data_IF_519671447700
#
_entry.id   IF_519671447700
#
_cell.length_a   1.000
_cell.length_b   1.000
_cell.length_c   1.000
_cell.angle_alpha   90.00
_cell.angle_beta   90.00
_cell.angle_gamma   90.00
#
_symmetry.space_group_name_H-M   'P 1'
#
loop_
_entity.id
_entity.type
_entity.pdbx_description
1 polymer ?
#
# COMPACT_ATOMS: atom_id res chain seq x y z
N UNK A 1 -51.67 62.00 -17.25
CA UNK A 1 -52.52 61.64 -16.12
C UNK A 1 -51.43 60.58 -15.63
N UNK A 2 -51.49 61.36 -14.27
CA UNK A 2 -51.73 60.53 -13.44
C UNK A 2 -50.84 59.47 -12.56
N UNK A 3 -50.41 59.07 -11.38
CA UNK A 3 -50.14 59.94 -10.18
C UNK A 3 -49.25 58.83 -9.52
N UNK A 4 -48.63 59.85 -8.51
CA UNK A 4 -48.54 59.36 -7.27
C UNK A 4 -48.00 57.63 -6.48
N UNK A 5 -46.80 57.27 -6.16
CA UNK A 5 -46.29 57.73 -4.74
C UNK A 5 -45.80 56.38 -4.10
N UNK A 6 -44.06 57.16 -3.76
CA UNK A 6 -43.65 57.43 -2.40
C UNK A 6 -43.96 55.85 -1.59
N UNK A 7 -42.42 56.16 -1.43
CA UNK A 7 -42.30 55.58 0.57
C UNK A 7 -41.43 54.06 0.66
N UNK A 8 -40.65 53.96 1.00
CA UNK A 8 -39.52 54.11 2.15
C UNK A 8 -39.44 53.34 3.15
N UNK A 9 -38.27 53.02 3.40
CA UNK A 9 -37.58 51.93 4.89
C UNK A 9 -36.32 51.58 4.45
N UNK A 10 -35.61 52.16 5.25
CA UNK A 10 -34.09 51.80 5.54
C UNK A 10 -33.78 50.64 6.68
N UNK A 11 -32.68 50.53 7.69
CA UNK A 11 -32.30 50.04 8.29
C UNK A 11 -32.64 48.40 8.58
N UNK A 12 -31.06 47.26 8.29
CA UNK A 12 -29.89 47.76 9.65
C UNK A 12 -30.10 46.14 10.64
N UNK A 13 -29.32 45.32 10.47
CA UNK A 13 -28.00 45.24 11.52
C UNK A 13 -28.71 44.25 12.58
N UNK A 14 -28.05 43.40 12.11
CA UNK A 14 -28.22 41.57 13.52
C UNK A 14 -26.85 40.81 13.39
N UNK A 15 -25.89 41.23 13.65
CA UNK A 15 -24.80 40.19 13.65
C UNK A 15 -25.32 39.72 15.60
N UNK A 16 -25.50 38.43 15.60
CA UNK A 16 -25.11 37.88 16.90
C UNK A 16 -24.67 36.23 16.51
N UNK A 17 -23.68 35.93 16.77
CA UNK A 17 -22.29 35.47 17.81
C UNK A 17 -23.06 34.13 18.49
N UNK A 18 -22.31 32.90 17.75
CA UNK A 18 -21.75 31.73 18.88
C UNK A 18 -22.63 31.04 19.85
N UNK A 19 -23.05 29.79 19.77
CA UNK A 19 -22.88 28.55 20.45
C UNK A 19 -21.98 27.81 20.21
N UNK A 20 -20.51 27.70 20.54
CA UNK A 20 -19.94 26.50 21.18
C UNK A 20 -20.70 25.97 21.75
N UNK A 21 -20.62 24.17 21.87
CA UNK A 21 -21.27 23.37 22.56
C UNK A 21 -19.85 22.88 22.36
N UNK A 22 -19.69 22.50 24.16
CA UNK A 22 -18.15 21.44 24.16
C UNK A 22 -18.88 20.10 24.50
N UNK A 23 -18.44 19.19 23.82
CA UNK A 23 -18.14 17.85 23.85
C UNK A 23 -17.39 16.90 22.99
N UNK A 24 -16.43 16.09 23.13
CA UNK A 24 -15.65 15.48 23.84
C UNK A 24 -14.27 15.51 23.10
N UNK A 25 -13.56 15.52 24.49
CA UNK A 25 -11.89 15.12 24.00
C UNK A 25 -11.07 14.17 24.93
N UNK A 26 -11.36 13.29 23.81
CA UNK A 26 -10.08 11.71 24.24
C UNK A 26 -8.87 11.59 22.96
N UNK A 27 -7.93 12.96 23.74
CA UNK A 27 -6.82 12.66 22.90
C UNK A 27 -6.32 11.64 23.53
N UNK A 28 -5.86 10.41 22.94
CA UNK A 28 -4.61 9.17 23.33
C UNK A 28 -3.24 9.86 22.94
N UNK A 29 -2.17 10.17 24.01
CA UNK A 29 -0.97 11.15 24.05
C UNK A 29 -0.58 9.48 23.77
N UNK A 30 0.45 9.47 22.83
CA UNK A 30 1.70 9.01 22.09
C UNK A 30 2.50 9.88 22.38
N UNK A 31 3.40 8.99 23.38
CA UNK A 31 4.81 9.71 24.02
C UNK A 31 6.01 9.35 23.20
N UNK A 32 6.37 10.35 22.46
CA UNK A 32 8.22 10.10 21.82
C UNK A 32 8.77 9.60 23.22
N UNK A 33 9.67 8.52 22.22
CA UNK A 33 11.27 8.79 23.21
C UNK A 33 12.25 9.22 22.49
N UNK A 34 12.83 10.11 23.28
CA UNK A 34 14.30 10.81 22.71
C UNK A 34 14.86 10.18 23.99
N UNK A 35 16.25 9.51 23.50
CA UNK A 35 17.92 9.33 23.83
C UNK A 35 18.00 9.86 25.20
N UNK A 36 18.76 8.91 26.16
CA UNK A 36 19.94 9.52 27.01
C UNK A 36 20.69 8.15 27.09
N UNK A 37 22.22 8.17 26.94
CA UNK A 37 23.05 8.86 27.23
C UNK A 37 23.56 8.46 28.88
N UNK A 38 23.99 7.29 29.29
CA UNK A 38 25.66 7.28 29.41
C UNK A 38 25.76 7.54 30.68
N UNK A 39 25.91 6.49 31.90
CA UNK A 39 26.36 6.70 33.01
C UNK A 39 27.83 6.24 33.03
N UNK A 40 28.61 7.37 33.07
CA UNK A 40 30.46 6.71 33.89
C UNK A 40 30.33 6.02 35.33
N UNK A 41 31.53 5.31 35.05
CA UNK A 41 32.00 4.67 36.13
C UNK A 41 33.54 4.18 36.15
N UNK A 42 34.33 5.53 36.85
CA UNK A 42 35.70 5.08 36.48
C UNK A 42 35.59 4.72 38.01
N UNK A 43 36.90 3.10 38.01
CA UNK A 43 38.34 3.47 39.06
C UNK A 43 39.63 2.43 37.93
N UNK A 44 40.29 3.21 38.94
CA UNK A 44 41.59 2.25 38.37
C UNK A 44 42.41 1.58 38.78
N UNK A 45 43.26 1.30 38.18
CA UNK A 45 44.89 0.78 38.17
C UNK A 45 45.62 -0.75 38.19
N UNK A 46 46.48 -1.24 38.56
CA UNK A 46 47.59 -2.17 38.70
C UNK A 46 47.83 -3.33 37.60
N UNK A 47 48.80 -2.71 36.34
CA UNK A 47 49.89 -4.04 36.31
C UNK A 47 49.86 -5.25 36.49
N UNK A 48 50.41 -5.69 35.13
CA UNK A 48 51.58 -7.16 34.82
C UNK A 48 51.72 -8.32 35.88
N UNK A 49 51.53 -9.24 35.05
CA UNK A 49 52.65 -10.94 35.19
C UNK A 49 52.18 -11.71 35.23
N UNK A 50 52.39 -13.24 34.53
CA UNK A 50 53.30 -14.37 35.16
C UNK A 50 52.12 -15.13 34.59
N UNK A 51 53.24 -16.37 33.80
CA UNK A 51 52.18 -17.78 33.06
C UNK A 51 52.35 -18.75 34.34
N UNK A 52 51.85 -19.83 33.08
CA UNK A 52 51.68 -21.67 33.74
C UNK A 52 50.37 -21.99 34.05
N UNK A 53 49.89 -22.56 33.17
CA UNK A 53 50.08 -24.13 32.67
C UNK A 53 49.64 -25.52 33.10
N UNK A 54 48.91 -26.15 32.77
CA UNK A 54 48.26 -26.95 32.75
C UNK A 54 46.93 -28.10 33.60
N UNK A 55 45.96 -28.55 33.51
CA UNK A 55 45.53 -30.03 33.45
C UNK A 55 44.55 -29.62 34.22
N UNK A 56 43.40 -30.40 34.14
CA UNK A 56 42.31 -30.86 35.04
C UNK A 56 40.63 -30.92 34.54
N UNK A 57 40.74 -32.38 33.86
CA UNK A 57 39.56 -33.32 33.80
C UNK A 57 38.13 -32.42 33.86
N UNK A 58 37.66 -32.64 33.18
CA UNK A 58 36.10 -33.38 32.33
C UNK A 58 34.83 -33.15 34.10
N UNK A 59 33.39 -33.32 33.50
CA UNK A 59 32.26 -33.39 33.86
C UNK A 59 31.20 -32.76 34.55
N UNK A 60 30.85 -31.70 33.80
CA UNK A 60 29.26 -31.68 33.80
C UNK A 60 28.62 -31.44 32.83
N UNK A 61 27.94 -32.22 31.80
CA UNK A 61 27.20 -32.13 30.82
C UNK A 61 26.17 -31.51 31.54
N UNK A 62 25.83 -30.63 31.89
CA UNK A 62 23.93 -29.92 31.58
C UNK A 62 23.72 -29.58 30.22
N UNK A 63 22.91 -30.86 29.64
CA UNK A 63 22.56 -30.67 28.44
C UNK A 63 21.29 -29.87 28.85
N UNK A 64 21.04 -28.25 28.65
CA UNK A 64 20.17 -27.82 28.30
C UNK A 64 19.79 -27.77 27.01
N UNK A 65 19.47 -28.73 26.65
CA UNK A 65 18.62 -28.95 25.03
C UNK A 65 17.61 -28.01 24.90
N UNK A 66 18.10 -26.61 25.18
CA UNK A 66 16.89 -25.51 24.95
C UNK A 66 15.93 -25.95 23.31
N UNK A 67 15.07 -26.69 23.64
CA UNK A 67 14.06 -26.98 22.68
C UNK A 67 13.87 -25.61 22.27
N UNK A 68 14.41 -25.05 20.78
CA UNK A 68 14.56 -24.34 19.93
C UNK A 68 12.87 -24.55 19.42
N UNK A 69 11.66 -24.34 20.39
CA UNK A 69 10.48 -24.02 19.43
C UNK A 69 10.84 -23.04 18.44
N UNK A 70 11.22 -23.34 16.81
CA UNK A 70 11.39 -22.60 15.67
C UNK A 70 10.31 -21.59 15.50
N UNK A 71 10.29 -20.65 16.85
CA UNK A 71 9.53 -19.28 16.22
C UNK A 71 9.85 -18.93 14.85
N UNK A 72 8.46 -18.95 13.78
CA UNK A 72 8.02 -18.66 12.28
C UNK A 72 8.41 -17.10 12.51
N UNK A 73 9.36 -16.71 12.31
CA UNK A 73 9.89 -15.22 11.60
C UNK A 73 9.18 -15.03 10.11
N UNK A 74 8.04 -14.40 10.36
CA UNK A 74 8.18 -13.35 9.12
C UNK A 74 8.19 -12.06 8.97
N UNK A 75 9.45 -12.01 8.26
CA UNK A 75 10.12 -10.89 7.86
C UNK A 75 8.85 -10.06 7.48
N UNK A 76 9.29 -8.40 7.27
CA UNK A 76 8.49 -7.11 7.01
C UNK A 76 7.56 -7.30 6.34
N UNK A 77 8.74 -7.64 4.77
CA UNK A 77 8.46 -7.98 3.13
C UNK A 77 7.60 -9.34 3.16
N UNK A 78 7.52 -10.39 4.38
CA UNK A 78 6.92 -11.29 3.69
C UNK A 78 5.58 -10.87 4.18
N UNK A 79 5.52 -10.66 5.01
CA UNK A 79 4.36 -10.20 6.45
C UNK A 79 3.09 -9.54 5.17
N UNK A 80 3.72 -7.91 4.85
CA UNK A 80 3.25 -7.28 4.06
C UNK A 80 2.83 -7.85 2.84
N UNK A 81 3.32 -9.23 2.47
CA UNK A 81 2.78 -9.69 0.97
C UNK A 81 1.61 -10.63 1.60
N UNK A 82 1.70 -11.06 2.73
CA UNK A 82 0.20 -12.28 2.91
C UNK A 82 -1.01 -11.05 3.89
N UNK A 83 -0.57 -9.66 4.16
CA UNK A 83 -1.98 -8.90 4.38
C UNK A 83 -2.25 -8.25 3.56
N UNK A 84 -1.62 -7.91 2.24
CA UNK A 84 -2.28 -6.86 1.00
C UNK A 84 -3.55 -7.60 0.42
N UNK A 85 -4.47 -6.86 0.58
CA UNK A 85 -5.84 -7.52 0.04
C UNK A 85 -5.54 -6.81 -1.71
N UNK A 86 -5.70 -8.13 -3.15
CA UNK A 86 -5.88 -7.09 -4.56
C UNK A 86 -7.00 -7.65 -4.70
N UNK A 87 -7.87 -6.66 -5.60
CA UNK A 87 -8.79 -7.37 -6.19
C UNK A 87 -8.52 -6.57 -7.62
N UNK A 88 -9.25 -7.42 -8.46
CA UNK A 88 -9.26 -7.40 -10.04
C UNK A 88 -10.38 -7.01 -11.01
N UNK A 89 -10.01 -5.70 -11.50
CA UNK A 89 -11.59 -5.41 -12.52
C UNK A 89 -11.73 -6.20 -13.45
N UNK A 90 -12.83 -6.84 -13.26
CA UNK A 90 -13.12 -7.55 -14.54
C UNK A 90 -14.37 -6.97 -15.12
N UNK A 91 -14.95 -6.11 -15.35
CA UNK A 91 -15.48 -5.24 -15.91
C UNK A 91 -15.12 -3.79 -15.17
N UNK A 92 -15.09 -3.33 -16.69
CA UNK A 92 -15.07 -1.33 -16.53
C UNK A 92 -15.67 -0.90 -15.58
N UNK A 93 -15.26 0.06 -14.81
CA UNK A 93 -16.11 0.67 -14.04
C UNK A 93 -15.28 2.22 -13.53
N UNK A 94 -16.03 3.09 -12.49
CA UNK A 94 -15.89 4.17 -12.21
C UNK A 94 -14.55 4.26 -10.79
N UNK A 95 -13.28 4.56 -10.96
CA UNK A 95 -12.95 5.46 -9.52
C UNK A 95 -12.82 6.36 -9.18
N UNK A 96 -13.91 6.82 -8.07
CA UNK A 96 -14.26 8.05 -7.69
C UNK A 96 -13.27 8.65 -6.15
N UNK A 97 -13.53 10.00 -5.75
CA UNK A 97 -12.31 10.13 -5.04
C UNK A 97 -13.62 10.01 -3.32
N UNK A 98 -14.79 9.92 -3.75
CA UNK A 98 -15.82 9.74 -2.50
C UNK A 98 -16.71 8.23 -2.53
N UNK A 99 -16.75 8.05 -1.25
CA UNK A 99 -17.71 6.30 -1.02
C UNK A 99 -18.99 6.86 -1.81
N UNK A 100 -19.84 8.40 -1.37
CA UNK A 100 -21.22 7.94 -2.14
C UNK A 100 -21.03 8.56 -3.31
N UNK A 101 -21.90 7.64 -4.60
CA UNK A 101 -21.09 7.83 -5.93
C UNK A 101 -22.23 9.37 -6.25
N UNK A 102 -23.10 9.69 -5.33
CA UNK A 102 -23.80 10.83 -5.60
C UNK A 102 -23.00 12.19 -5.02
N UNK A 103 -22.55 12.71 -5.99
CA UNK A 103 -21.27 13.88 -5.21
C UNK A 103 -19.76 13.90 -5.23
N UNK A 104 -19.57 12.67 -5.61
CA UNK A 104 -18.73 12.13 -6.11
C UNK A 104 -17.98 12.07 -7.19
N UNK A 105 -17.03 12.79 -7.44
CA UNK A 105 -16.30 13.37 -8.16
C UNK A 105 -15.16 11.92 -8.91
N UNK A 106 -15.95 11.69 -10.99
CA UNK A 106 -15.11 10.62 -11.42
C UNK A 106 -13.58 11.23 -11.24
N UNK A 107 -12.75 10.54 -10.79
CA UNK A 107 -11.13 10.47 -11.23
C UNK A 107 -10.68 9.92 -12.71
N UNK A 108 -10.87 8.53 -12.97
CA UNK A 108 -11.34 8.35 -13.79
C UNK A 108 -11.68 6.94 -14.24
N UNK A 109 -11.89 6.32 -15.41
CA UNK A 109 -12.23 4.85 -15.48
C UNK A 109 -11.12 3.97 -15.40
N UNK A 110 -11.41 2.43 -14.94
CA UNK A 110 -10.72 1.70 -15.00
C UNK A 110 -10.91 0.22 -15.49
N UNK A 111 -10.20 0.03 -16.42
CA UNK A 111 -9.87 -1.08 -17.61
C UNK A 111 -9.96 -2.01 -17.03
N UNK A 112 -10.87 -3.29 -17.85
CA UNK A 112 -10.50 -4.86 -17.29
C UNK A 112 -9.16 -5.63 -17.24
N UNK A 113 -8.91 -5.85 -16.60
CA UNK A 113 -7.29 -6.58 -16.11
C UNK A 113 -6.76 -5.49 -15.28
N UNK A 114 -7.26 -4.79 -15.10
CA UNK A 114 -6.78 -3.35 -13.75
C UNK A 114 -6.67 -3.89 -11.93
N UNK A 115 -5.41 -3.90 -11.33
CA UNK A 115 -5.87 -4.36 -10.43
C UNK A 115 -5.88 -2.78 -9.15
N UNK A 116 -6.75 -3.12 -7.58
CA UNK A 116 -6.53 -2.25 -6.71
C UNK A 116 -5.84 -3.02 -5.86
N UNK A 117 -4.68 -2.36 -5.00
CA UNK A 117 -4.26 -2.59 -3.67
C UNK A 117 -5.67 -1.95 -2.85
N UNK A 118 -6.30 -2.98 -2.04
CA UNK A 118 -7.32 -2.37 -1.20
C UNK A 118 -7.11 -1.87 0.13
N UNK A 119 -7.38 -1.12 0.57
CA UNK A 119 -6.74 -0.23 1.94
C UNK A 119 -8.36 -0.49 2.93
N UNK A 120 -9.38 0.09 2.64
CA UNK A 120 -10.17 -0.39 3.58
C UNK A 120 -11.66 -0.96 2.65
N UNK A 121 -12.40 -1.35 3.16
CA UNK A 121 -13.50 -2.31 2.73
C UNK A 121 -13.95 -3.60 2.97
N UNK A 122 -14.85 -4.34 2.52
CA UNK A 122 -15.83 -3.51 1.94
C UNK A 122 -16.82 -3.03 2.79
N UNK A 123 -16.95 -1.37 2.12
CA UNK A 123 -18.16 -0.53 2.87
C UNK A 123 -19.79 -0.52 2.24
N UNK A 124 -20.53 -0.73 2.69
CA UNK A 124 -21.69 -0.22 1.84
C UNK A 124 -22.12 1.21 1.58
N UNK A 125 -22.08 1.26 0.47
CA UNK A 125 -22.54 3.04 0.01
C UNK A 125 -24.23 3.21 0.58
N UNK A 126 -24.70 3.76 1.22
CA UNK A 126 -25.95 4.01 1.63
C UNK A 126 -27.14 4.56 0.73
N UNK A 127 -26.31 5.29 -0.46
CA UNK A 127 -27.80 6.31 -1.41
C UNK A 127 -28.27 4.73 -2.40
N UNK A 128 -26.85 4.09 -3.12
CA UNK A 128 -27.22 2.85 -4.02
C UNK A 128 -27.43 1.12 -3.04
N UNK A 129 -27.28 1.19 -2.04
CA UNK A 129 -26.89 0.02 -1.53
C UNK A 129 -25.94 -0.85 -1.98
N UNK A 130 -24.83 -0.60 -2.46
CA UNK A 130 -23.65 -0.89 -3.67
C UNK A 130 -22.72 -1.19 -2.27
N UNK A 131 -21.70 -2.58 -2.32
CA UNK A 131 -20.63 -2.70 -1.61
C UNK A 131 -19.41 -2.14 -2.56
N UNK A 132 -18.35 -1.18 -1.36
CA UNK A 132 -17.50 -0.63 -2.60
C UNK A 132 -16.02 -0.90 -1.76
N UNK A 133 -14.87 -0.57 -2.10
CA UNK A 133 -13.57 -0.58 -1.70
C UNK A 133 -12.84 0.74 -1.77
N UNK A 134 -11.65 0.94 -1.21
CA UNK A 134 -10.95 2.11 -1.24
C UNK A 134 -9.65 1.58 -1.43
N UNK A 135 -8.99 2.15 -2.17
CA UNK A 135 -7.56 1.14 -2.52
C UNK A 135 -7.12 2.28 -3.42
N UNK A 136 -5.94 1.85 -3.77
CA UNK A 136 -4.54 2.43 -4.79
C UNK A 136 -4.43 1.33 -6.24
N UNK A 137 -4.89 2.39 -7.06
CA UNK A 137 -4.94 1.53 -8.94
C UNK A 137 -3.45 1.08 -8.98
N UNK A 138 -2.93 0.13 -9.39
CA UNK A 138 -1.61 -0.34 -9.67
C UNK A 138 -0.86 0.79 -10.88
N UNK A 139 -1.99 0.63 -11.59
CA UNK A 139 -1.60 1.21 -13.08
C UNK A 139 -0.99 2.69 -13.04
N UNK A 140 -1.63 3.36 -12.28
CA UNK A 140 -1.33 4.79 -12.03
C UNK A 140 -0.93 5.37 -10.99
N UNK A 141 -1.25 5.00 -9.83
CA UNK A 141 -0.83 5.12 -8.45
C UNK A 141 -2.39 6.04 -7.78
N UNK A 142 -3.83 5.90 -8.69
CA UNK A 142 -4.56 6.92 -8.40
C UNK A 142 -5.44 5.96 -7.11
N UNK A 143 -6.03 7.03 -5.68
CA UNK A 143 -6.10 6.73 -4.83
C UNK A 143 -8.21 6.60 -4.95
N UNK A 144 -8.80 5.91 -4.97
CA UNK A 144 -10.12 6.25 -4.34
C UNK A 144 -10.93 5.09 -4.22
N UNK A 145 -12.59 5.23 -4.53
CA UNK A 145 -13.48 4.53 -4.07
C UNK A 145 -13.99 3.71 -5.50
N UNK A 146 -14.10 2.08 -5.35
CA UNK A 146 -14.66 1.74 -6.58
C UNK A 146 -15.52 0.86 -6.15
N UNK A 147 -16.57 0.44 -7.00
CA UNK A 147 -17.70 -0.38 -6.65
C UNK A 147 -17.03 -2.27 -6.97
N UNK A 148 -17.42 -3.07 -6.29
CA UNK A 148 -17.07 -4.42 -6.28
C UNK A 148 -18.24 -4.68 -6.83
N UNK A 149 -19.47 -5.19 -6.52
CA UNK A 149 -20.91 -5.21 -6.83
C UNK A 149 -21.76 -4.11 -7.09
N UNK A 150 -22.44 -4.03 -8.08
CA UNK A 150 -23.57 -3.49 -8.46
C UNK A 150 -24.88 -3.60 -8.04
N UNK A 151 -25.52 -2.56 -7.69
CA UNK A 151 -27.51 -3.04 -7.58
C UNK A 151 -28.09 -3.85 -8.51
N UNK A 152 -27.65 -3.83 -9.66
CA UNK A 152 -28.52 -5.19 -10.51
C UNK A 152 -27.51 -6.14 -10.98
N UNK A 153 -26.57 -6.69 -9.75
CA UNK A 153 -25.99 -8.00 -9.87
C UNK A 153 -24.39 -8.25 -10.19
N UNK A 154 -24.60 -6.99 -11.32
CA UNK A 154 -23.36 -7.00 -11.88
C UNK A 154 -21.78 -6.90 -10.94
N UNK A 155 -20.83 -7.98 -10.96
CA UNK A 155 -19.56 -7.61 -10.80
C UNK A 155 -18.50 -7.00 -11.48
N UNK A 156 -17.77 -5.73 -10.53
CA UNK A 156 -16.82 -5.19 -11.34
C UNK A 156 -15.37 -5.35 -11.19
N UNK A 157 -15.09 -6.13 -9.14
CA UNK A 157 -14.30 -6.58 -8.82
C UNK A 157 -14.30 -7.73 -8.10
N UNK A 158 -13.51 -8.45 -8.54
CA UNK A 158 -12.90 -9.83 -8.17
C UNK A 158 -11.74 -9.66 -7.40
N UNK A 159 -11.59 -11.01 -5.86
CA UNK A 159 -10.20 -10.64 -5.10
C UNK A 159 -9.19 -11.33 -6.21
N UNK A 160 -7.98 -10.97 -6.13
CA UNK A 160 -6.63 -11.49 -6.89
C UNK A 160 -5.80 -10.30 -7.44
N UNK A 161 -4.91 -10.40 -8.37
CA UNK A 161 -4.63 -9.27 -9.55
C UNK A 161 -3.22 -9.99 -9.18
N UNK A 162 -2.71 -10.73 -8.28
CA UNK A 162 -1.39 -11.41 -7.47
C UNK A 162 -0.66 -12.34 -8.79
N UNK A 163 -1.24 -12.48 -9.81
CA UNK A 163 -1.02 -13.30 -10.76
C UNK A 163 -1.36 -12.77 -11.84
N UNK A 164 0.19 -12.60 -12.69
CA UNK A 164 -0.05 -11.52 -13.93
C UNK A 164 0.29 -11.82 -15.40
N UNK A 165 -0.06 -11.67 -16.17
CA UNK A 165 0.62 -12.17 -17.50
C UNK A 165 0.97 -11.04 -18.82
N UNK A 166 2.15 -11.13 -18.76
CA UNK A 166 2.91 -10.79 -19.90
C UNK A 166 2.11 -10.06 -21.65
N UNK A 167 2.22 -9.14 -21.84
CA UNK A 167 1.07 -8.83 -22.93
C UNK A 167 1.94 -8.47 -24.31
N UNK A 168 3.38 -7.71 -23.65
CA UNK A 168 4.62 -8.14 -24.61
C UNK A 168 5.95 -8.29 -24.26
N UNK A 169 6.49 -8.43 -24.83
CA UNK A 169 7.84 -8.59 -24.57
C UNK A 169 8.56 -7.54 -23.58
N UNK A 170 9.46 -7.76 -22.37
CA UNK A 170 9.67 -6.90 -21.53
C UNK A 170 11.04 -7.72 -20.53
N UNK A 171 11.84 -6.92 -20.15
CA UNK A 171 13.03 -7.37 -18.91
C UNK A 171 12.45 -7.55 -17.84
N UNK A 172 12.91 -8.27 -17.14
CA UNK A 172 12.80 -8.68 -15.42
C UNK A 172 14.32 -8.36 -15.22
N UNK A 173 14.31 -7.34 -14.74
CA UNK A 173 15.29 -6.27 -13.69
C UNK A 173 15.44 -6.82 -12.77
N UNK A 174 17.23 -6.82 -12.34
CA UNK A 174 17.75 -7.00 -10.80
C UNK A 174 16.92 -5.69 -9.81
N UNK A 175 16.76 -4.91 -10.83
CA UNK A 175 16.69 -3.14 -10.05
C UNK A 175 15.61 -2.86 -9.89
N UNK A 176 14.83 -2.24 -8.74
CA UNK A 176 13.69 -1.34 -8.85
C UNK A 176 13.68 -0.15 -10.36
N UNK A 177 14.63 0.52 -9.93
CA UNK A 177 15.26 1.82 -10.78
C UNK A 177 15.73 1.50 -11.91
N UNK A 178 15.89 -0.15 -12.41
CA UNK A 178 16.63 -0.12 -14.04
C UNK A 178 15.14 -0.61 -15.04
N UNK A 179 14.27 0.59 -14.95
CA UNK A 179 13.10 0.43 -15.61
C UNK A 179 13.25 0.43 -16.98
N UNK A 180 14.76 0.25 -17.69
CA UNK A 180 15.47 0.16 -19.22
C UNK A 180 15.44 -1.08 -19.20
N UNK A 181 16.06 -2.11 -18.40
CA UNK A 181 16.33 -3.40 -17.95
C UNK A 181 18.07 -3.25 -19.22
N UNK A 182 18.65 -2.49 -18.39
CA UNK A 182 20.38 -2.41 -18.86
C UNK A 182 20.92 -3.94 -18.19
N UNK A 183 20.66 -4.75 -17.91
CA UNK A 183 21.25 -5.77 -17.27
C UNK A 183 20.12 -6.60 -16.51
N UNK A 184 19.01 -7.30 -17.55
CA UNK A 184 17.83 -7.95 -17.15
C UNK A 184 18.45 -9.16 -16.87
N UNK A 185 17.78 -10.05 -15.27
CA UNK A 185 17.82 -11.09 -15.00
C UNK A 185 17.49 -12.20 -16.27
N UNK A 186 16.38 -11.81 -16.82
CA UNK A 186 16.16 -12.30 -18.32
C UNK A 186 15.50 -11.79 -18.63
N UNK A 187 15.25 -11.60 -20.02
CA UNK A 187 13.41 -11.30 -21.20
C UNK A 187 12.41 -12.02 -20.50
N UNK A 188 11.32 -11.87 -20.97
CA UNK A 188 9.93 -11.91 -20.42
C UNK A 188 9.02 -11.96 -22.23
N UNK A 189 8.61 -13.26 -22.44
CA UNK A 189 8.39 -13.25 -23.68
C UNK A 189 6.41 -13.19 -23.40
N UNK A 190 5.31 -12.50 -24.52
CA UNK A 190 4.52 -12.35 -24.53
C UNK A 190 4.02 -13.63 -24.23
N UNK A 191 2.77 -13.27 -22.98
CA UNK A 191 1.86 -14.93 -22.28
C UNK A 191 2.67 -15.05 -21.25
N UNK A 192 3.72 -15.06 -20.99
CA UNK A 192 4.64 -15.47 -19.97
C UNK A 192 3.82 -14.81 -18.66
N UNK A 193 3.43 -16.00 -17.59
CA UNK A 193 3.31 -15.94 -16.26
C UNK A 193 3.91 -15.82 -15.18
N UNK A 194 3.53 -14.45 -14.14
CA UNK A 194 4.00 -14.08 -13.44
C UNK A 194 3.45 -13.97 -12.04
N UNK A 195 3.93 -14.46 -10.79
CA UNK A 195 3.35 -14.09 -9.64
C UNK A 195 3.93 -13.35 -8.70
N UNK A 196 3.21 -12.15 -8.63
CA UNK A 196 3.41 -10.75 -7.14
C UNK A 196 3.81 -11.20 -6.43
N UNK A 197 4.96 -10.64 -5.77
CA UNK A 197 5.61 -10.59 -4.71
C UNK A 197 5.60 -9.37 -4.07
N UNK A 198 5.80 -8.51 -4.82
CA UNK A 198 5.53 -6.68 -4.71
C UNK A 198 5.55 -5.80 -5.32
N UNK A 199 5.23 -4.34 -5.14
CA UNK A 199 5.17 -3.46 -5.81
C UNK A 199 5.50 -2.47 -5.50
N UNK A 200 6.01 -1.37 -6.28
CA UNK A 200 6.60 0.14 -6.28
C UNK A 200 6.31 0.74 -7.37
N UNK A 201 6.17 2.32 -7.37
CA UNK A 201 6.40 3.23 -8.27
C UNK A 201 7.35 3.91 -8.19
N UNK A 202 8.44 4.45 -9.29
CA UNK A 202 9.52 4.96 -9.59
C UNK A 202 9.38 5.81 -9.00
N UNK A 203 7.97 6.70 -8.90
CA UNK A 203 7.75 8.28 -8.79
C UNK A 203 6.30 8.55 -8.28
N UNK A 204 5.97 9.62 -7.38
CA UNK A 204 4.50 9.81 -7.85
C UNK A 204 4.07 10.48 -8.50
N UNK A 205 4.79 11.43 -9.54
CA UNK A 205 4.08 11.20 -10.63
C UNK A 205 3.35 10.61 -11.56
N UNK A 206 2.14 10.73 -12.29
CA UNK A 206 1.02 10.05 -13.02
C UNK A 206 2.30 9.67 -14.01
N UNK A 207 2.84 10.02 -14.24
CA UNK A 207 4.32 9.45 -15.19
C UNK A 207 5.67 8.44 -14.58
N UNK A 208 5.10 8.26 -13.46
CA UNK A 208 5.82 7.10 -12.72
C UNK A 208 5.46 5.99 -13.29
N UNK A 209 6.70 5.33 -13.45
CA UNK A 209 6.68 3.84 -13.95
C UNK A 209 6.14 2.86 -12.86
N UNK A 210 5.11 2.22 -13.17
CA UNK A 210 4.53 1.28 -11.48
C UNK A 210 5.21 -0.38 -12.47
N UNK A 211 6.43 -0.70 -11.67
CA UNK A 211 6.72 -1.92 -11.62
C UNK A 211 6.91 -3.19 -10.37
N UNK A 212 6.05 -4.21 -10.48
CA UNK A 212 6.06 -5.59 -10.03
C UNK A 212 7.56 -6.11 -9.80
N UNK A 213 7.94 -6.66 -8.48
CA UNK A 213 8.89 -7.73 -8.25
C UNK A 213 8.00 -8.60 -8.15
N UNK A 214 8.34 -9.87 -9.35
CA UNK A 214 7.91 -10.70 -9.31
C UNK A 214 8.53 -12.26 -9.55
N UNK A 215 7.42 -13.68 -9.70
CA UNK A 215 8.20 -14.80 -9.80
C UNK A 215 7.50 -15.32 -10.76
N UNK A 216 8.47 -15.40 -11.94
CA UNK A 216 8.36 -16.23 -13.45
C UNK A 216 7.57 -17.76 -12.68
N UNK A 217 6.74 -18.03 -13.87
CA UNK A 217 5.74 -19.31 -13.02
C UNK A 217 6.48 -20.89 -14.08
N UNK A 218 6.85 -20.06 -14.86
CA UNK A 218 7.52 -21.31 -15.79
C UNK A 218 9.46 -21.79 -15.58
N UNK A 219 10.43 -20.65 -14.70
CA UNK A 219 11.26 -20.89 -14.28
C UNK A 219 12.13 -20.78 -12.69
N UNK A 220 10.98 -20.19 -12.36
CA UNK A 220 11.13 -19.71 -10.67
C UNK A 220 11.83 -18.04 -11.31
N UNK A 221 12.64 -17.87 -12.12
CA UNK A 221 13.29 -16.30 -11.90
C UNK A 221 12.38 -15.36 -10.75
N UNK A 222 13.19 -14.52 -10.41
CA UNK A 222 12.60 -13.32 -9.42
C UNK A 222 13.28 -11.96 -10.27
N UNK A 223 12.41 -10.83 -10.02
CA UNK A 223 12.99 -9.94 -10.52
C UNK A 223 11.80 -8.75 -10.96
N UNK A 224 12.36 -7.36 -11.55
CA UNK A 224 11.69 -6.47 -11.23
C UNK A 224 11.15 -6.12 -12.86
N UNK A 225 9.34 -6.61 -13.09
CA UNK A 225 9.06 -6.15 -14.05
C UNK A 225 8.25 -4.81 -14.21
N UNK A 226 8.02 -4.21 -15.61
CA UNK A 226 7.47 -2.86 -15.71
C UNK A 226 5.81 -3.78 -15.82
N UNK A 227 5.04 -3.08 -14.87
CA UNK A 227 4.04 -3.32 -14.74
C UNK A 227 3.06 -2.09 -15.80
N UNK A 228 3.21 -1.36 -15.29
CA UNK A 228 2.72 0.11 -16.29
C UNK A 228 3.23 0.79 -16.50
N UNK A 229 3.60 2.09 -17.54
CA UNK A 229 3.96 3.24 -17.35
C UNK A 229 3.53 4.08 -18.20
N UNK A 230 3.69 5.72 -19.03
CA UNK A 230 2.54 6.46 -19.63
C UNK A 230 2.42 5.84 -20.78
N UNK A 231 3.13 4.75 -21.20
CA UNK A 231 2.61 4.01 -22.65
C UNK A 231 1.88 2.93 -22.49
N UNK A 232 1.00 2.83 -20.69
CA UNK A 232 0.01 1.67 -21.09
C UNK A 232 0.31 0.80 -20.64
N UNK A 233 -0.21 -0.78 -20.50
CA UNK A 233 0.22 -1.76 -18.89
C UNK A 233 0.95 -2.57 -20.38
N UNK A 234 1.91 -3.39 -19.42
CA UNK A 234 2.63 -4.28 -19.93
C UNK A 234 2.58 -5.65 -19.05
N UNK A 235 1.97 -5.71 -18.18
CA UNK A 235 1.30 -6.76 -17.34
C UNK A 235 -0.06 -6.93 -17.28
N UNK A 236 -1.14 -7.68 -17.08
CA UNK A 236 -2.96 -7.92 -16.80
C UNK A 236 -2.41 -8.48 -16.05
N UNK A 237 -3.90 -8.55 -14.84
CA UNK A 237 -4.30 -9.95 -14.56
C UNK A 237 -4.89 -11.00 -14.44
N UNK A 238 -4.53 -12.01 -14.55
CA UNK A 238 -5.44 -13.32 -14.37
C UNK A 238 -6.47 -13.16 -14.03
#
# INVERSE_FOLDING_TARGET
AVEEGEKGGADESGAERREESRADKQRLRIADPKQSSACHGEDRGGREGGVRDESGDLDKAGADAKEERAVLRIGREEFMRIVRVYCKVVKEIVLSDNLMIEGGRQIRQMEVGEVVEVYQGPVVEPSVSVLRVHGRALRDGAIGWVTISGSQGATFLVPGGNVMRALRPLALAVDLKDAVGAAPVRALRAGEVLEVLDWARTSRSALGVTRVRARVRGDGAVGWATAADGSGRYLEAL
#
